data_IF_828439825258
#
_entry.id   IF_828439825258
#
_cell.length_a   1.000
_cell.length_b   1.000
_cell.length_c   1.000
_cell.angle_alpha   90.00
_cell.angle_beta   90.00
_cell.angle_gamma   90.00
#
_symmetry.space_group_name_H-M   'P 1'
#
loop_
_entity.id
_entity.type
_entity.pdbx_description
1 polymer ?
#
# COMPACT_ATOMS: atom_id res chain seq x y z
N UNK A 1 22.16 15.11 -7.56
CA UNK A 1 21.07 14.21 -8.42
C UNK A 1 20.28 13.53 -8.13
N UNK A 2 20.61 12.71 -6.80
CA UNK A 2 19.81 11.87 -6.00
C UNK A 2 18.67 12.18 -5.71
N UNK A 3 18.88 13.45 -4.95
CA UNK A 3 17.61 13.74 -3.69
C UNK A 3 16.29 13.77 -4.81
N UNK A 4 16.40 14.54 -5.69
CA UNK A 4 15.05 15.18 -6.32
C UNK A 4 14.41 14.06 -7.14
N UNK A 5 15.23 13.13 -7.74
CA UNK A 5 15.06 11.78 -8.39
C UNK A 5 14.52 10.75 -7.09
N UNK A 6 15.11 10.37 -5.82
CA UNK A 6 14.62 9.99 -4.45
C UNK A 6 12.99 10.05 -4.97
N UNK A 7 13.03 12.13 -4.78
CA UNK A 7 11.48 12.07 -4.33
C UNK A 7 10.15 11.70 -5.20
N UNK A 8 10.64 12.22 -6.77
CA UNK A 8 9.98 11.73 -7.52
C UNK A 8 9.65 10.53 -7.32
N UNK A 9 10.71 9.34 -7.46
CA UNK A 9 10.57 7.88 -7.39
C UNK A 9 9.59 7.78 -6.01
N UNK A 10 9.32 8.33 -4.97
CA UNK A 10 8.78 7.83 -3.37
C UNK A 10 7.29 8.06 -3.89
N UNK A 11 6.83 9.54 -5.02
CA UNK A 11 6.10 9.83 -5.49
C UNK A 11 4.89 8.52 -5.98
N UNK A 12 5.64 8.34 -7.34
CA UNK A 12 5.18 7.37 -8.52
C UNK A 12 5.32 6.01 -7.84
N UNK A 13 5.88 5.76 -6.66
CA UNK A 13 6.22 4.28 -6.06
C UNK A 13 4.64 4.15 -5.63
N UNK A 14 4.54 5.30 -4.59
CA UNK A 14 3.47 4.92 -3.47
C UNK A 14 2.01 5.17 -4.65
N UNK A 15 1.92 6.03 -5.97
CA UNK A 15 0.84 6.10 -6.75
C UNK A 15 0.65 4.79 -6.99
N UNK A 16 1.42 3.93 -7.53
CA UNK A 16 1.71 3.08 -8.42
C UNK A 16 1.24 1.40 -7.65
N UNK A 17 1.68 1.54 -6.46
CA UNK A 17 1.35 0.40 -5.28
C UNK A 17 0.09 0.37 -4.82
N UNK A 18 -0.60 1.78 -4.29
CA UNK A 18 -1.92 1.59 -4.27
C UNK A 18 -2.76 1.42 -5.41
N UNK A 19 -2.21 1.81 -6.52
CA UNK A 19 -3.09 1.70 -7.45
C UNK A 19 -3.47 0.34 -7.56
N UNK A 20 -2.28 -0.46 -7.81
CA UNK A 20 -2.07 -2.14 -7.77
C UNK A 20 -2.58 -2.87 -6.62
N UNK A 21 -2.72 -2.26 -5.36
CA UNK A 21 -3.35 -2.78 -4.63
C UNK A 21 -4.88 -3.02 -4.36
N UNK A 22 -5.23 -1.38 -4.83
CA UNK A 22 -6.60 -1.50 -4.90
C UNK A 22 -7.21 -1.94 -6.31
N UNK A 23 -6.73 -1.53 -7.49
CA UNK A 23 -7.16 -2.03 -8.78
C UNK A 23 -7.03 -3.57 -8.86
N UNK A 24 -5.91 -4.21 -8.80
CA UNK A 24 -5.89 -5.83 -8.80
C UNK A 24 -5.94 -6.50 -7.90
N UNK A 25 -4.86 -6.15 -6.98
CA UNK A 25 -4.89 -6.96 -5.83
C UNK A 25 -5.86 -7.45 -4.97
N UNK A 26 -6.54 -6.47 -4.48
CA UNK A 26 -7.88 -6.42 -3.87
C UNK A 26 -8.94 -7.03 -4.38
N UNK A 27 -9.15 -6.60 -5.27
CA UNK A 27 -10.36 -7.44 -6.00
C UNK A 27 -10.21 -9.10 -6.40
N UNK A 28 -8.68 -9.08 -7.06
CA UNK A 28 -8.52 -10.41 -7.23
C UNK A 28 -8.27 -11.40 -5.55
N UNK A 29 -8.01 -10.99 -4.97
CA UNK A 29 -8.31 -11.50 -3.46
C UNK A 29 -10.05 -12.09 -3.26
N UNK A 30 -10.41 -10.87 -3.64
CA UNK A 30 -12.39 -11.21 -3.02
C UNK A 30 -12.63 -12.22 -3.35
N UNK A 31 -12.61 -11.98 -5.49
CA UNK A 31 -12.69 -13.27 -5.98
C UNK A 31 -12.47 -14.18 -5.93
N UNK A 32 -11.40 -14.61 -5.45
CA UNK A 32 -10.58 -15.93 -4.84
C UNK A 32 -10.92 -16.32 -3.64
N UNK A 33 -11.44 -15.90 -2.53
CA UNK A 33 -12.02 -16.00 -1.60
C UNK A 33 -13.45 -16.64 -1.96
N UNK A 34 -13.77 -15.73 -2.50
CA UNK A 34 -15.70 -16.18 -3.38
C UNK A 34 -15.74 -17.80 -3.92
N UNK A 35 -14.57 -17.74 -4.74
CA UNK A 35 -14.48 -18.84 -5.12
C UNK A 35 -14.16 -20.55 -4.57
N UNK A 36 -13.31 -19.88 -3.06
CA UNK A 36 -12.74 -20.62 -2.10
C UNK A 36 -14.46 -21.17 -1.27
N UNK A 37 -14.97 -20.47 -1.26
CA UNK A 37 -16.32 -20.29 -0.22
C UNK A 37 -17.03 -21.50 -0.89
N UNK A 38 -17.55 -21.34 -2.40
CA UNK A 38 -18.20 -22.09 -3.62
C UNK A 38 -17.35 -23.36 -3.11
N UNK A 39 -16.49 -23.68 -3.36
CA UNK A 39 -15.39 -24.92 -3.50
C UNK A 39 -15.81 -25.77 -1.80
N UNK A 40 -15.82 -24.79 -1.09
CA UNK A 40 -15.93 -25.56 0.29
C UNK A 40 -14.38 -25.77 0.92
N UNK A 41 -13.62 -24.82 0.29
CA UNK A 41 -12.29 -25.04 0.57
C UNK A 41 -12.02 -23.74 1.86
N UNK A 42 -12.55 -24.07 3.06
CA UNK A 42 -12.89 -23.13 3.86
C UNK A 42 -10.92 -23.23 4.43
N UNK A 43 -10.53 -23.94 3.84
CA UNK A 43 -8.60 -23.79 4.79
C UNK A 43 -8.05 -22.61 4.20
N UNK A 44 -8.27 -22.67 2.56
CA UNK A 44 -7.56 -21.72 1.61
C UNK A 44 -8.36 -20.17 1.75
N UNK A 45 -9.68 -20.60 1.87
CA UNK A 45 -10.35 -19.45 2.03
C UNK A 45 -9.99 -18.16 3.47
N UNK A 46 -9.68 -19.05 4.64
CA UNK A 46 -9.13 -18.16 5.67
C UNK A 46 -7.81 -17.31 5.70
N UNK A 47 -6.70 -18.38 4.83
CA UNK A 47 -5.69 -18.08 4.28
C UNK A 47 -5.71 -16.62 3.87
N UNK A 48 -6.96 -16.78 2.65
CA UNK A 48 -6.43 -15.62 1.85
C UNK A 48 -7.24 -13.97 2.18
N UNK A 49 -8.45 -14.40 3.22
CA UNK A 49 -8.42 -13.67 4.67
C UNK A 49 -7.67 -13.05 5.38
N UNK A 50 -7.01 -13.50 5.57
CA UNK A 50 -5.72 -13.00 6.28
C UNK A 50 -5.17 -12.15 5.18
N UNK A 51 -4.58 -12.64 4.12
CA UNK A 51 -4.31 -12.11 2.71
C UNK A 51 -4.88 -10.26 2.34
N UNK A 52 -6.07 -10.55 2.04
CA UNK A 52 -7.06 -9.49 2.36
C UNK A 52 -6.50 -8.30 3.67
N UNK A 53 -6.90 -8.94 4.60
CA UNK A 53 -6.32 -8.13 5.83
C UNK A 53 -5.09 -7.15 5.24
N UNK A 54 -4.15 -7.82 5.42
CA UNK A 54 -2.59 -7.30 4.90
C UNK A 54 -2.64 -6.53 3.93
N UNK A 55 -3.60 -6.90 2.43
CA UNK A 55 -3.83 -5.55 1.86
C UNK A 55 -4.67 -4.78 2.21
N UNK A 56 -5.65 -4.69 2.64
CA UNK A 56 -6.17 -3.18 3.20
C UNK A 56 -5.36 -2.43 4.22
N UNK A 57 -4.72 -3.13 4.94
CA UNK A 57 -3.50 -2.47 6.02
C UNK A 57 -2.37 -1.48 4.81
N UNK A 58 -2.12 -2.38 4.22
CA UNK A 58 -1.26 -1.69 3.08
C UNK A 58 -1.93 -0.71 2.08
N UNK A 59 -2.94 -0.65 1.78
CA UNK A 59 -4.05 0.58 0.91
C UNK A 59 -3.50 1.61 2.15
N UNK A 60 -4.55 1.40 3.22
CA UNK A 60 -4.17 2.38 4.50
C UNK A 60 -3.18 3.33 5.01
N UNK A 61 -2.34 2.11 4.38
CA UNK A 61 -0.66 2.75 5.02
C UNK A 61 -0.39 4.01 3.51
N UNK A 62 -0.73 3.46 2.39
CA UNK A 62 -0.28 4.07 1.34
C UNK A 62 -1.20 5.51 1.08
N UNK A 63 -1.94 5.67 1.34
CA UNK A 63 -3.33 6.43 1.73
C UNK A 63 -2.76 7.79 2.60
N UNK A 64 -2.39 7.14 3.89
CA UNK A 64 -2.14 7.92 5.05
C UNK A 64 -0.46 8.70 4.25
N UNK A 65 0.43 7.78 3.31
CA UNK A 65 1.60 8.19 3.54
C UNK A 65 1.43 9.70 1.87
N UNK A 66 0.50 9.66 1.84
CA UNK A 66 0.28 10.45 0.36
C UNK A 66 -0.53 11.36 0.56
N UNK A 67 -1.60 11.25 1.74
CA UNK A 67 -2.11 12.37 2.95
C UNK A 67 -0.97 12.92 3.14
N UNK A 68 -0.03 12.75 3.90
CA UNK A 68 1.40 13.55 4.58
C UNK A 68 2.24 14.53 3.46
N UNK A 69 2.27 13.60 2.10
CA UNK A 69 2.75 14.58 0.92
C UNK A 69 2.25 15.74 0.87
N UNK A 70 0.78 15.41 0.88
CA UNK A 70 0.33 16.54 0.80
C UNK A 70 -0.04 17.81 1.58
N UNK A 71 0.08 17.04 2.89
CA UNK A 71 0.32 18.09 3.80
C UNK A 71 0.77 18.67 4.33
N UNK A 72 2.21 18.40 4.29
CA UNK A 72 3.67 19.17 4.22
C UNK A 72 4.40 18.74 2.92
N UNK A 73 5.85 19.92 2.25
CA UNK A 73 5.76 19.85 1.37
C UNK A 73 6.87 17.95 1.07
N UNK A 74 6.84 17.76 0.11
CA UNK A 74 7.96 16.48 -0.31
C UNK A 74 8.94 16.69 0.21
N UNK A 75 9.89 17.93 0.19
CA UNK A 75 11.61 17.68 1.08
C UNK A 75 11.01 17.48 2.79
N UNK A 76 9.85 18.02 3.18
CA UNK A 76 9.68 17.89 4.61
C UNK A 76 9.55 16.53 4.52
N UNK A 77 8.61 15.93 4.19
CA UNK A 77 8.28 14.36 4.35
C UNK A 77 9.61 13.44 4.29
N UNK A 78 10.25 13.61 3.19
CA UNK A 78 11.64 12.80 3.08
C UNK A 78 12.57 13.01 4.06
N UNK A 79 12.90 14.36 4.36
CA UNK A 79 13.34 14.70 6.33
C UNK A 79 13.23 13.83 6.82
N UNK A 80 11.91 13.79 7.07
CA UNK A 80 11.59 13.46 8.34
C UNK A 80 11.64 11.58 8.22
N UNK A 81 11.44 11.26 7.27
CA UNK A 81 11.77 9.44 7.06
C UNK A 81 13.50 9.17 6.98
N UNK A 82 14.12 10.03 6.03
CA UNK A 82 15.93 9.50 6.00
C UNK A 82 16.58 10.38 7.14
N UNK A 83 16.41 11.36 7.91
CA UNK A 83 16.95 11.84 8.79
C UNK A 83 15.86 11.40 10.57
N UNK A 84 16.02 10.34 11.04
CA UNK A 84 14.94 10.45 12.37
C UNK A 84 15.79 10.67 13.36
N UNK A 85 17.16 11.24 13.23
CA UNK A 85 17.23 11.94 14.46
C UNK A 85 17.39 13.39 14.35
N UNK A 86 16.45 13.97 13.59
CA UNK A 86 16.50 15.11 13.64
C UNK A 86 15.13 15.84 14.18
N UNK A 87 14.78 15.11 15.29
CA UNK A 87 14.00 15.57 16.27
C UNK A 87 13.88 16.92 16.48
#
# INVERSE_FOLDING_TARGET
LGKLLIGENVVECLEGDLKYEREIHRPLLVETIALMEELQDYVSRDMLEHLLEHCEEAIDWLETQQNLIKCVTLPNYLQAYMDPGSD
#
